data_IF_963045536888
#
_entry.id   IF_963045536888
#
_cell.length_a   1.000
_cell.length_b   1.000
_cell.length_c   1.000
_cell.angle_alpha   90.00
_cell.angle_beta   90.00
_cell.angle_gamma   90.00
#
_symmetry.space_group_name_H-M   'P 1'
#
loop_
_entity.id
_entity.type
_entity.pdbx_description
1 polymer ?
#
# COMPACT_ATOMS: atom_id res chain seq x y z
N UNK A 1 28.05 10.59 2.43
CA UNK A 1 27.88 10.09 4.49
C UNK A 1 27.39 9.03 4.55
N UNK A 2 28.27 7.82 4.88
CA UNK A 2 27.82 6.25 4.87
C UNK A 2 26.21 6.35 6.23
N UNK A 3 25.53 6.33 5.79
CA UNK A 3 23.83 6.38 6.64
C UNK A 3 24.04 4.36 7.29
N UNK A 4 25.39 4.09 7.36
CA UNK A 4 25.59 3.13 8.12
C UNK A 4 24.89 2.60 9.37
N UNK A 5 24.88 3.90 10.65
CA UNK A 5 24.06 3.83 12.01
C UNK A 5 22.55 3.95 11.64
N UNK A 6 22.05 3.94 10.65
CA UNK A 6 20.51 3.79 10.63
C UNK A 6 19.87 2.35 9.87
N UNK A 7 19.12 1.74 11.17
CA UNK A 7 18.65 0.26 10.89
C UNK A 7 16.77 0.74 10.64
N UNK A 8 16.12 0.01 9.46
CA UNK A 8 14.86 0.26 9.22
C UNK A 8 14.79 -1.36 9.58
N UNK A 9 13.19 -0.93 10.45
CA UNK A 9 12.30 -2.19 10.74
C UNK A 9 11.17 -2.24 10.00
N UNK A 10 10.69 -3.03 9.35
CA UNK A 10 9.17 -2.85 8.84
C UNK A 10 8.26 -3.59 9.92
N UNK A 11 7.39 -3.54 10.39
CA UNK A 11 6.23 -4.57 11.01
C UNK A 11 4.78 -4.70 9.96
N UNK A 12 4.26 -5.73 9.73
CA UNK A 12 3.41 -6.22 8.77
C UNK A 12 3.09 -7.50 9.51
N UNK A 13 1.59 -7.81 8.53
CA UNK A 13 0.40 -8.83 8.98
C UNK A 13 0.28 -8.80 10.64
N UNK A 14 -0.46 -9.89 11.28
CA UNK A 14 -1.07 -10.02 12.72
C UNK A 14 -0.25 -9.44 14.08
N UNK A 15 0.91 -10.05 13.84
CA UNK A 15 1.82 -10.30 15.00
C UNK A 15 2.50 -8.58 14.90
N UNK A 16 2.61 -8.00 13.79
CA UNK A 16 3.56 -7.09 13.90
C UNK A 16 2.44 -5.54 13.66
N UNK A 17 1.13 -5.60 13.89
CA UNK A 17 0.52 -4.60 13.70
C UNK A 17 0.01 -4.44 15.38
N UNK A 18 0.62 -3.47 15.53
CA UNK A 18 0.08 -2.12 17.02
C UNK A 18 -0.99 -1.88 16.90
N UNK A 19 -1.83 -1.94 17.68
CA UNK A 19 -3.42 -0.98 18.00
C UNK A 19 -3.10 -0.05 19.11
N UNK A 20 -2.22 -0.39 19.87
CA UNK A 20 -1.49 0.90 20.81
C UNK A 20 0.01 1.15 20.72
N UNK A 21 0.37 2.25 20.40
CA UNK A 21 1.47 3.21 19.80
C UNK A 21 1.87 3.70 20.92
N UNK A 22 1.54 3.32 22.27
CA UNK A 22 2.72 3.63 23.37
C UNK A 22 4.09 3.71 23.19
N UNK A 23 5.14 4.57 23.77
CA UNK A 23 6.41 4.31 24.10
C UNK A 23 6.75 2.85 24.20
N UNK A 24 6.21 2.30 25.35
CA UNK A 24 6.54 1.11 26.08
C UNK A 24 6.30 0.18 24.93
N UNK A 25 5.09 -0.37 24.40
CA UNK A 25 4.80 -1.21 23.22
C UNK A 25 5.62 -0.95 21.82
N UNK A 26 6.08 0.46 21.50
CA UNK A 26 6.79 0.61 20.60
C UNK A 26 8.33 -0.22 20.88
N UNK A 27 8.86 0.19 21.97
CA UNK A 27 10.05 -0.35 22.50
C UNK A 27 10.37 -1.74 22.82
N UNK A 28 8.91 -2.25 23.44
CA UNK A 28 9.11 -3.74 23.32
C UNK A 28 9.40 -4.52 22.18
N UNK A 29 8.24 -3.89 21.19
CA UNK A 29 8.89 -4.86 19.58
C UNK A 29 9.78 -4.56 18.71
N UNK A 30 10.37 -3.55 19.11
CA UNK A 30 12.04 -3.04 18.90
C UNK A 30 12.75 -3.83 19.36
N UNK A 31 12.72 -4.15 20.41
CA UNK A 31 13.95 -4.60 21.55
C UNK A 31 13.79 -6.15 21.64
N UNK A 32 12.35 -6.82 21.33
CA UNK A 32 12.39 -8.45 20.28
C UNK A 32 13.01 -8.74 19.46
N UNK A 33 12.40 -7.76 18.27
CA UNK A 33 13.21 -7.67 16.79
C UNK A 33 14.81 -7.44 16.77
N UNK A 34 15.23 -6.63 18.11
CA UNK A 34 16.72 -6.56 17.77
C UNK A 34 17.58 -7.96 18.43
N UNK A 35 17.30 -8.41 19.73
CA UNK A 35 17.29 -9.81 20.49
C UNK A 35 17.49 -10.91 19.20
N UNK A 36 16.47 -10.98 18.23
CA UNK A 36 16.16 -11.84 17.27
C UNK A 36 17.22 -11.96 16.25
N UNK A 37 17.30 -10.24 15.66
CA UNK A 37 18.85 -9.77 14.99
C UNK A 37 20.26 -10.88 15.42
N UNK A 38 20.42 -10.48 17.07
CA UNK A 38 21.41 -11.02 17.57
C UNK A 38 21.08 -12.44 17.69
N UNK A 39 20.49 -12.82 17.83
CA UNK A 39 20.11 -14.23 18.24
C UNK A 39 20.48 -14.79 16.95
N UNK A 40 19.57 -14.83 16.09
CA UNK A 40 19.65 -15.35 14.94
C UNK A 40 20.73 -14.76 13.96
N UNK A 41 21.23 -13.91 13.80
CA UNK A 41 22.34 -13.42 12.57
C UNK A 41 23.48 -13.10 13.40
N UNK A 42 23.83 -12.83 14.41
CA UNK A 42 25.20 -12.76 15.73
C UNK A 42 25.17 -11.32 15.03
N UNK A 43 24.76 -11.07 15.19
CA UNK A 43 24.54 -9.27 14.81
C UNK A 43 24.98 -8.51 16.14
N UNK A 44 26.72 -7.74 16.16
CA UNK A 44 26.50 -6.90 17.68
C UNK A 44 25.80 -6.38 18.19
N UNK A 45 25.12 -6.69 19.10
CA UNK A 45 24.23 -5.35 19.96
C UNK A 45 24.90 -4.37 19.88
N UNK A 46 23.98 -3.55 18.99
CA UNK A 46 24.22 -1.81 19.21
C UNK A 46 23.11 -1.20 19.94
N UNK A 47 23.39 -0.18 20.15
CA UNK A 47 22.75 0.95 21.78
C UNK A 47 22.36 1.74 20.65
N UNK A 48 20.57 1.59 20.73
CA UNK A 48 19.53 2.53 19.88
C UNK A 48 19.53 4.31 20.57
N UNK A 49 20.22 5.03 20.11
CA UNK A 49 20.37 6.34 20.22
C UNK A 49 19.45 7.10 20.43
N UNK A 50 18.67 6.71 18.88
CA UNK A 50 17.17 7.47 18.95
C UNK A 50 16.11 6.44 17.86
N UNK A 51 14.95 7.06 17.81
CA UNK A 51 13.70 6.23 17.51
C UNK A 51 12.95 7.19 16.64
N UNK A 52 12.77 6.57 15.15
CA UNK A 52 11.48 7.18 14.96
C UNK A 52 10.58 6.08 13.96
N UNK A 53 9.51 6.39 14.59
CA UNK A 53 8.08 5.81 14.16
C UNK A 53 7.25 6.35 12.75
N UNK A 54 7.10 5.96 12.23
CA UNK A 54 5.49 5.32 11.00
C UNK A 54 4.76 4.34 10.96
N UNK A 55 3.13 4.57 11.45
CA UNK A 55 2.33 3.56 11.61
C UNK A 55 1.38 3.97 10.49
N UNK A 56 1.11 2.85 10.07
CA UNK A 56 -0.04 3.31 9.05
C UNK A 56 -0.86 1.53 9.35
N UNK A 57 -2.59 2.11 9.72
CA UNK A 57 -3.30 1.47 9.70
C UNK A 57 -3.73 0.72 9.01
N UNK A 58 -3.84 0.91 7.50
CA UNK A 58 -3.74 0.72 6.63
C UNK A 58 -2.52 1.04 5.39
N UNK A 59 -1.76 0.67 5.33
CA UNK A 59 -0.16 0.86 4.31
C UNK A 59 -0.38 0.32 3.15
N UNK A 60 -1.19 -0.82 2.70
CA UNK A 60 -1.09 -1.02 1.89
C UNK A 60 -2.50 -2.41 1.80
N UNK A 61 -3.09 -2.68 0.44
CA UNK A 61 -3.95 -3.31 0.12
C UNK A 61 -3.32 -5.26 0.21
N UNK A 62 -4.08 -5.68 0.90
CA UNK A 62 -3.78 -6.88 1.34
C UNK A 62 -5.38 -7.66 0.50
N UNK A 63 -4.51 -8.76 -0.51
CA UNK A 63 -5.51 -9.27 -1.25
C UNK A 63 -5.93 -10.61 -0.27
N UNK A 64 -7.21 -10.66 -0.23
CA UNK A 64 -8.15 -11.73 0.46
C UNK A 64 -8.62 -12.92 -0.28
N UNK A 65 -8.91 -13.93 0.23
CA UNK A 65 -9.43 -14.62 -0.74
C UNK A 65 -10.28 -14.47 -1.68
N UNK A 66 -10.61 -14.36 -2.90
CA UNK A 66 -11.81 -14.47 -4.08
C UNK A 66 -11.60 -12.83 -4.39
N UNK A 67 -10.04 -12.68 -4.36
CA UNK A 67 -9.66 -11.06 -4.87
C UNK A 67 -10.09 -10.63 -6.49
N UNK A 68 -9.64 -11.70 -7.10
CA UNK A 68 -10.19 -11.77 -8.55
C UNK A 68 -11.62 -11.29 -8.74
N UNK A 69 -12.87 -11.98 -7.81
CA UNK A 69 -14.42 -12.00 -7.78
C UNK A 69 -14.64 -10.30 -7.55
N UNK A 70 -13.97 -9.87 -6.39
CA UNK A 70 -14.18 -8.73 -5.99
C UNK A 70 -13.36 -7.47 -7.28
N UNK A 71 -12.55 -7.97 -7.66
CA UNK A 71 -12.29 -7.13 -8.96
C UNK A 71 -13.10 -6.66 -9.77
N UNK A 72 -13.67 -8.12 -10.24
CA UNK A 72 -14.56 -8.45 -11.32
C UNK A 72 -16.10 -7.30 -10.91
N UNK A 73 -16.41 -7.05 -9.71
CA UNK A 73 -17.64 -6.65 -9.02
C UNK A 73 -17.28 -5.10 -9.16
N UNK A 74 -16.03 -4.42 -8.95
CA UNK A 74 -15.75 -3.29 -8.63
C UNK A 74 -15.53 -2.86 -10.50
N UNK A 75 -15.10 -3.79 -11.38
CA UNK A 75 -14.81 -3.44 -12.57
C UNK A 75 -16.58 -2.98 -12.80
N UNK A 76 -17.53 -4.46 -13.03
CA UNK A 76 -18.80 -4.16 -13.20
C UNK A 76 -19.72 -2.75 -12.56
N UNK A 77 -18.79 -2.48 -11.51
CA UNK A 77 -19.79 -1.40 -10.70
C UNK A 77 -19.11 0.02 -11.28
N UNK A 78 -17.88 0.04 -11.75
CA UNK A 78 -17.48 1.67 -12.59
C UNK A 78 -17.91 1.59 -14.05
N UNK A 79 -17.90 0.41 -14.65
CA UNK A 79 -18.41 0.42 -16.14
C UNK A 79 -19.43 1.15 -16.69
N UNK A 80 -20.71 1.61 -15.72
CA UNK A 80 -21.86 2.81 -15.19
C UNK A 80 -21.69 3.89 -15.28
N UNK A 81 -20.20 4.44 -14.94
CA UNK A 81 -19.78 5.36 -14.21
C UNK A 81 -18.99 6.09 -15.56
N UNK A 82 -19.64 7.11 -16.68
CA UNK A 82 -18.73 7.41 -17.80
C UNK A 82 -17.59 8.02 -17.44
N UNK A 83 -16.08 8.74 -17.47
CA UNK A 83 -15.42 9.11 -17.11
C UNK A 83 -14.72 8.61 -15.65
N UNK A 84 -14.96 7.55 -15.39
CA UNK A 84 -14.37 7.41 -13.89
C UNK A 84 -13.24 6.08 -14.37
N UNK A 85 -12.33 6.37 -13.79
CA UNK A 85 -11.35 5.53 -13.89
C UNK A 85 -10.82 5.16 -12.53
N UNK A 86 -10.37 4.22 -12.48
CA UNK A 86 -9.94 3.46 -11.03
C UNK A 86 -8.48 3.09 -11.24
N UNK A 87 -7.34 3.05 -10.38
CA UNK A 87 -6.03 2.90 -10.47
C UNK A 87 -5.66 2.70 -9.10
N UNK A 88 -4.59 1.93 -8.64
CA UNK A 88 -3.94 1.56 -7.39
C UNK A 88 -3.17 -0.09 -7.26
N UNK A 89 -3.02 -0.10 -5.72
CA UNK A 89 -2.19 -1.23 -5.64
C UNK A 89 -3.28 -2.47 -5.29
N UNK A 90 -4.53 -2.44 -5.29
CA UNK A 90 -5.33 -3.21 -4.98
C UNK A 90 -5.09 -4.12 -6.05
N UNK A 91 -5.27 -3.23 -7.57
CA UNK A 91 -5.28 -3.98 -9.07
C UNK A 91 -4.27 -4.91 -9.52
N UNK A 92 -2.54 -4.12 -9.18
CA UNK A 92 -1.95 -5.55 -10.14
C UNK A 92 -0.94 -5.12 -8.82
N UNK A 93 -1.15 -5.24 -7.57
CA UNK A 93 0.14 -5.42 -6.41
C UNK A 93 0.55 -4.37 -5.73
N UNK A 94 0.94 -4.40 -4.55
CA UNK A 94 1.50 -2.96 -3.45
C UNK A 94 2.69 -2.45 -4.33
N UNK A 95 3.83 -2.87 -5.70
CA UNK A 95 4.79 -2.56 -5.74
C UNK A 95 5.15 -0.72 -6.69
N UNK A 96 5.49 0.08 -6.03
CA UNK A 96 5.25 1.09 -7.17
C UNK A 96 5.09 0.91 -8.90
N UNK A 97 5.67 0.14 -9.28
CA UNK A 97 6.00 0.19 -10.93
C UNK A 97 4.54 -0.89 -11.13
N UNK A 98 3.81 -1.67 -10.18
CA UNK A 98 2.36 -2.02 -10.39
C UNK A 98 1.31 -0.66 -10.47
N UNK A 99 1.14 0.25 -9.03
CA UNK A 99 0.53 1.28 -8.96
C UNK A 99 0.72 2.48 -9.98
N UNK A 100 1.80 2.88 -10.20
CA UNK A 100 2.28 3.94 -12.11
C UNK A 100 1.85 3.02 -13.17
N UNK A 101 2.06 1.81 -13.33
CA UNK A 101 1.40 1.00 -14.25
C UNK A 101 -0.56 1.35 -14.51
N UNK A 102 -1.23 0.73 -13.35
CA UNK A 102 -2.61 1.26 -13.19
C UNK A 102 -3.00 2.61 -13.37
N UNK A 103 -2.29 4.07 -13.07
CA UNK A 103 -2.10 4.85 -13.02
C UNK A 103 -2.09 5.41 -14.55
N UNK A 104 -1.00 5.10 -14.91
CA UNK A 104 -0.76 5.38 -16.50
C UNK A 104 -1.93 4.84 -17.60
N UNK A 105 -2.31 3.70 -17.31
CA UNK A 105 -3.31 3.18 -17.76
C UNK A 105 -4.76 3.75 -17.89
N UNK A 106 -4.97 4.04 -16.72
CA UNK A 106 -6.09 4.44 -15.74
C UNK A 106 -6.72 6.34 -17.16
N UNK A 107 -5.42 6.85 -16.56
CA UNK A 107 -5.47 8.26 -17.29
C UNK A 107 -5.19 8.27 -18.17
N UNK A 108 -4.74 7.31 -19.70
CA UNK A 108 -4.97 7.04 -20.85
C UNK A 108 -6.27 6.77 -21.50
N UNK A 109 -7.39 5.89 -20.57
CA UNK A 109 -8.42 5.44 -20.94
C UNK A 109 -9.42 6.94 -20.50
N UNK A 110 -9.02 7.76 -19.69
CA UNK A 110 -9.47 8.40 -19.16
C UNK A 110 -9.73 9.89 -19.98
N UNK A 111 -8.31 9.81 -20.50
CA UNK A 111 -7.99 11.16 -21.68
C UNK A 111 -8.54 10.76 -22.75
N UNK A 112 -8.29 9.25 -23.84
CA UNK A 112 -9.18 9.25 -24.34
C UNK A 112 -11.08 9.34 -24.27
N UNK A 113 -11.57 9.36 -23.16
CA UNK A 113 -12.96 9.33 -22.99
C UNK A 113 -12.98 10.94 -23.12
N UNK A 114 -12.58 11.87 -22.83
CA UNK A 114 -12.11 13.42 -22.36
C UNK A 114 -12.13 13.72 -24.13
N UNK A 115 -11.52 13.70 -25.07
CA UNK A 115 -11.45 13.50 -26.45
C UNK A 115 -12.09 12.78 -27.21
N UNK A 116 -12.99 11.98 -26.91
CA UNK A 116 -14.24 11.23 -27.69
C UNK A 116 -15.28 12.57 -27.96
N UNK A 117 -15.25 13.07 -29.23
CA UNK A 117 -16.77 13.73 -29.50
C UNK A 117 -17.73 12.88 -29.13
N UNK A 118 -18.68 14.18 -28.15
CA UNK A 118 -19.19 13.93 -27.09
C UNK A 118 -20.49 13.59 -28.09
N UNK A 119 -20.97 12.27 -27.94
CA UNK A 119 -22.62 11.52 -28.63
C UNK A 119 -23.56 12.66 -28.08
N UNK A 120 -24.27 13.39 -29.27
CA UNK A 120 -25.11 14.15 -28.69
C UNK A 120 -25.90 13.71 -27.69
N UNK A 121 -26.42 14.51 -27.04
CA UNK A 121 -27.19 13.75 -25.90
C UNK A 121 -28.52 13.31 -26.34
N UNK A 122 -28.60 11.91 -26.08
CA UNK A 122 -30.31 11.57 -26.61
C UNK A 122 -31.68 12.27 -26.04
N UNK A 123 -32.12 12.55 -26.40
CA UNK A 123 -33.06 13.97 -26.61
C UNK A 123 -34.02 12.57 -25.65
N UNK A 124 -34.66 13.18 -24.45
CA UNK A 124 -35.31 12.39 -23.43
C UNK A 124 -36.90 12.62 -23.89
N UNK A 125 -37.48 11.30 -24.56
CA UNK A 125 -38.58 11.15 -24.93
C UNK A 125 -39.76 11.50 -23.49
#
# INVERSE_FOLDING_TARGET
MEERHIVRYTYSGREGRLTDLSPENIDRLTGETEERLVRYLGAPRAERVNLLVKHWDAAYSGYLPYHADFLAEVREGVADVPGLELAGDYIQGVSIEACARTGRAAAGRLAAHLTSPSAPARAAA
#
